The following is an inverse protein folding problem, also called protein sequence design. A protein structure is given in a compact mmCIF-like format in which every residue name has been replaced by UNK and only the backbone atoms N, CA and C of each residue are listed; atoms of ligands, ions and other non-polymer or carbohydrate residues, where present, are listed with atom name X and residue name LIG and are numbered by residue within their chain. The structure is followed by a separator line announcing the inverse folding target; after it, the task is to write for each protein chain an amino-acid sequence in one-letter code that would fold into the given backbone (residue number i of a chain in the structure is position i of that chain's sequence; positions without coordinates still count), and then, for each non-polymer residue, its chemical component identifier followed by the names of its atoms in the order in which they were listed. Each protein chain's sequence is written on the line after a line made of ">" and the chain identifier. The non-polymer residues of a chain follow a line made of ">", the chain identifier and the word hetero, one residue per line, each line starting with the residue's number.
data_IF_200043402201
#
_entry.id   IF_200043402201
#
_cell.length_a   1.000
_cell.length_b   1.000
_cell.length_c   1.000
_cell.angle_alpha   90.00
_cell.angle_beta   90.00
_cell.angle_gamma   90.00
#
_symmetry.space_group_name_H-M   'P 1'
#
loop_
_entity.id
_entity.type
_entity.pdbx_description
1 polymer ?
#
# COMPACT_ATOMS: atom_id res chain seq x y z
N UNK A 1 27.73 0.91 -8.90
CA UNK A 1 27.62 0.01 -7.74
C UNK A 1 26.02 -0.11 -7.36
N UNK A 2 26.07 -1.99 -6.71
CA UNK A 2 25.03 -2.26 -6.93
C UNK A 2 24.05 -2.15 -5.77
N UNK A 3 24.32 -1.52 -4.51
CA UNK A 3 24.02 -0.87 -3.48
C UNK A 3 23.22 0.33 -3.67
N UNK A 4 23.83 1.03 -4.68
CA UNK A 4 23.60 2.38 -4.60
C UNK A 4 22.17 2.46 -5.72
N UNK A 5 21.90 1.19 -6.99
CA UNK A 5 20.81 0.62 -7.74
C UNK A 5 19.80 0.61 -6.74
N UNK A 6 20.12 -0.53 -6.11
CA UNK A 6 19.20 -0.97 -4.90
C UNK A 6 18.43 -0.42 -4.37
N UNK A 7 19.39 1.09 -3.47
CA UNK A 7 18.74 2.33 -2.67
C UNK A 7 17.64 3.23 -3.85
N UNK A 8 18.24 3.59 -4.71
CA UNK A 8 17.46 4.09 -6.14
C UNK A 8 16.57 3.83 -6.26
N UNK A 9 16.14 2.65 -6.59
CA UNK A 9 15.20 1.29 -7.03
C UNK A 9 13.99 1.42 -6.10
N UNK A 10 14.24 1.25 -4.91
CA UNK A 10 13.65 1.41 -3.53
C UNK A 10 13.36 2.79 -2.78
N UNK A 11 13.31 3.67 -3.35
CA UNK A 11 13.15 5.47 -2.86
C UNK A 11 12.23 5.51 -4.14
N UNK A 12 12.59 4.69 -5.69
CA UNK A 12 11.64 5.80 -6.47
C UNK A 12 10.04 5.69 -6.31
N UNK A 13 9.84 6.49 -6.28
CA UNK A 13 7.94 6.65 -5.89
C UNK A 13 7.26 5.90 -6.91
N UNK A 14 6.74 5.55 -6.46
CA UNK A 14 5.32 4.73 -7.64
C UNK A 14 4.03 5.65 -7.90
N UNK A 15 3.77 5.53 -9.48
CA UNK A 15 2.62 6.15 -9.97
C UNK A 15 0.86 4.88 -9.58
N UNK A 16 1.01 6.38 -8.42
CA UNK A 16 -0.10 5.00 -8.25
C UNK A 16 -1.57 5.32 -8.98
N UNK A 17 -1.72 5.86 -10.13
CA UNK A 17 -2.86 6.62 -11.18
C UNK A 17 -2.03 5.88 -12.07
N UNK A 18 -1.24 5.26 -12.51
CA UNK A 18 -0.72 4.44 -13.60
C UNK A 18 -1.16 3.26 -13.24
N UNK A 19 -1.24 2.82 -11.71
CA UNK A 19 -1.63 1.63 -11.73
C UNK A 19 -0.33 0.27 -10.66
N UNK A 20 0.58 1.77 -11.10
CA UNK A 20 2.16 0.90 -10.14
C UNK A 20 2.16 0.91 -8.39
N UNK A 21 2.15 -0.77 -8.60
CA UNK A 21 1.41 -0.47 -6.67
C UNK A 21 3.03 -1.92 -6.01
N UNK A 22 3.39 -2.39 -7.14
CA UNK A 22 4.19 -3.53 -7.24
C UNK A 22 5.49 -3.34 -7.68
N UNK A 23 7.31 -3.66 -7.63
CA UNK A 23 8.24 -3.18 -8.54
C UNK A 23 8.90 -4.73 -8.20
N UNK A 24 9.57 -5.13 -9.32
CA UNK A 24 10.66 -6.39 -9.16
C UNK A 24 11.48 -5.54 -9.85
N UNK A 25 13.24 -5.91 -9.72
CA UNK A 25 14.84 -5.68 -9.65
C UNK A 25 15.23 -6.64 -9.50
N UNK A 26 15.87 -7.63 -10.88
CA UNK A 26 16.61 -7.97 -10.57
C UNK A 26 18.07 -7.91 -10.98
N UNK A 27 19.31 -8.06 -10.11
CA UNK A 27 20.55 -7.86 -10.14
C UNK A 27 21.22 -9.24 -10.60
N UNK A 28 21.98 -9.17 -11.57
CA UNK A 28 23.18 -10.20 -11.70
C UNK A 28 24.34 -9.74 -11.88
N UNK A 29 25.15 -10.56 -10.87
CA UNK A 29 26.85 -10.11 -10.55
C UNK A 29 26.78 -11.34 -11.11
N UNK A 30 26.64 -12.40 -11.57
CA UNK A 30 27.45 -13.50 -11.86
C UNK A 30 26.07 -14.44 -12.32
N UNK A 31 27.13 -15.79 -13.18
CA UNK A 31 26.08 -17.02 -13.47
C UNK A 31 25.26 -17.60 -12.77
N UNK A 32 25.65 -16.88 -11.03
CA UNK A 32 25.06 -18.06 -9.60
C UNK A 32 24.93 -17.00 -8.79
N UNK A 33 25.03 -15.84 -9.23
CA UNK A 33 25.13 -14.78 -7.99
C UNK A 33 23.81 -13.40 -8.69
N UNK A 34 22.87 -13.68 -7.92
CA UNK A 34 21.74 -12.68 -7.99
C UNK A 34 21.00 -12.03 -6.59
N UNK A 35 20.57 -11.23 -6.95
CA UNK A 35 19.66 -9.91 -6.17
C UNK A 35 18.60 -9.72 -6.68
N UNK A 36 17.65 -9.98 -6.00
CA UNK A 36 16.43 -10.02 -5.99
C UNK A 36 15.22 -8.38 -5.29
N UNK A 37 14.99 -7.39 -5.77
CA UNK A 37 14.51 -6.39 -5.23
C UNK A 37 13.32 -6.45 -5.29
N UNK A 38 12.21 -6.76 -4.56
CA UNK A 38 10.50 -6.33 -4.82
C UNK A 38 10.30 -4.96 -3.61
N UNK A 39 9.97 -4.13 -4.49
CA UNK A 39 9.18 -3.23 -3.84
C UNK A 39 7.65 -3.08 -3.73
N UNK A 40 7.05 -2.79 -2.57
CA UNK A 40 5.79 -2.65 -2.73
C UNK A 40 5.30 -1.05 -2.42
N UNK A 41 4.22 -0.59 -2.82
CA UNK A 41 3.72 0.48 -1.91
C UNK A 41 2.24 -0.12 -0.64
N UNK A 42 2.56 0.46 0.15
CA UNK A 42 1.81 -0.18 1.54
C UNK A 42 0.63 0.24 1.58
N UNK A 43 0.28 1.01 0.28
CA UNK A 43 -1.44 0.69 0.16
C UNK A 43 -1.74 -0.82 -0.49
N UNK A 44 -1.19 -1.73 -1.07
CA UNK A 44 -1.37 -2.63 -1.28
C UNK A 44 -0.64 -4.28 -0.70
N UNK A 45 0.12 -4.19 0.45
CA UNK A 45 0.48 -5.04 0.94
C UNK A 45 0.34 -4.45 2.68
N UNK A 46 0.18 -5.34 3.32
CA UNK A 46 0.51 -5.44 4.89
C UNK A 46 1.50 -6.39 5.61
N UNK A 47 1.93 -6.04 6.40
CA UNK A 47 2.63 -7.20 7.42
C UNK A 47 2.24 -8.77 6.92
N UNK A 48 1.57 -8.54 7.02
CA UNK A 48 0.35 -10.41 6.90
C UNK A 48 0.90 -10.96 4.96
N UNK A 49 0.72 -10.31 4.46
CA UNK A 49 0.17 -10.21 3.20
C UNK A 49 2.17 -10.33 2.40
N UNK A 50 2.91 -9.98 3.11
CA UNK A 50 4.19 -10.09 2.66
C UNK A 50 4.91 -11.11 3.01
N UNK A 51 4.47 -11.97 4.38
CA UNK A 51 5.07 -13.20 4.35
C UNK A 51 4.23 -14.17 3.27
N UNK A 52 2.63 -14.02 3.42
CA UNK A 52 2.15 -15.26 1.80
C UNK A 52 2.74 -14.90 0.60
N UNK A 53 3.12 -13.64 0.47
CA UNK A 53 3.47 -12.99 -1.24
C UNK A 53 5.02 -13.86 -1.03
N UNK A 54 6.33 -13.45 0.02
CA UNK A 54 7.07 -14.47 0.17
C UNK A 54 7.36 -16.33 -0.07
N UNK A 55 6.05 -16.76 0.27
CA UNK A 55 5.95 -18.07 0.27
C UNK A 55 5.20 -18.61 -1.10
N UNK A 56 4.63 -17.95 -1.39
CA UNK A 56 4.16 -18.31 -3.03
C UNK A 56 4.85 -18.19 -4.13
N UNK A 57 5.64 -17.29 -4.27
CA UNK A 57 6.85 -16.52 -4.52
C UNK A 57 7.98 -17.48 -4.76
N UNK A 58 8.62 -18.26 -3.45
CA UNK A 58 9.49 -19.43 -3.22
C UNK A 58 8.50 -21.00 -4.11
N UNK A 59 7.16 -21.17 -3.76
CA UNK A 59 6.99 -22.42 -4.26
C UNK A 59 6.38 -22.05 -5.74
N UNK A 60 6.03 -21.14 -6.73
CA UNK A 60 6.07 -20.55 -7.96
C UNK A 60 7.40 -20.78 -8.93
N UNK A 61 8.63 -20.37 -7.61
CA UNK A 61 10.08 -20.39 -8.42
C UNK A 61 10.61 -22.07 -8.40
N UNK A 62 10.17 -22.43 -7.71
CA UNK A 62 10.81 -23.95 -7.31
C UNK A 62 10.26 -24.69 -8.45
N UNK A 63 8.87 -24.64 -9.11
CA UNK A 63 7.98 -25.29 -9.60
C UNK A 63 8.59 -24.99 -11.00
N UNK A 64 8.71 -23.83 -10.89
CA UNK A 64 8.90 -23.17 -12.75
C UNK A 64 10.71 -23.97 -13.06
N UNK A 65 11.65 -23.98 -11.80
CA UNK A 65 12.59 -24.40 -11.86
C UNK A 65 12.69 -26.18 -12.27
N UNK A 66 12.13 -26.70 -11.36
CA UNK A 66 11.73 -27.74 -11.67
C UNK A 66 10.98 -28.41 -13.18
N UNK A 67 10.18 -27.57 -13.49
CA UNK A 67 9.45 -27.87 -15.16
C UNK A 67 8.19 -28.88 -14.29
N UNK A 68 8.10 -28.66 -13.07
CA UNK A 68 6.61 -29.56 -12.69
C UNK A 68 4.90 -28.64 -12.76
N UNK A 69 5.42 -27.89 -13.42
CA UNK A 69 3.97 -27.08 -13.83
C UNK A 69 3.59 -26.06 -12.75
N UNK A 70 2.62 -25.45 -12.30
CA UNK A 70 2.10 -24.54 -11.23
C UNK A 70 1.67 -25.04 -10.10
N UNK A 71 2.26 -24.74 -8.97
CA UNK A 71 1.75 -25.46 -7.73
C UNK A 71 0.69 -25.57 -7.38
N UNK A 72 -0.53 -26.01 -6.64
CA UNK A 72 -1.33 -25.56 -6.28
C UNK A 72 -1.38 -24.74 -5.28
N UNK A 73 -1.66 -22.89 -5.48
CA UNK A 73 -2.04 -22.09 -4.41
C UNK A 73 -2.92 -22.02 -4.07
N UNK A 74 -3.47 -21.34 -3.08
CA UNK A 74 -5.21 -21.09 -2.21
C UNK A 74 -5.57 -19.96 -3.55
N UNK A 75 -6.77 -19.71 -3.81
CA UNK A 75 -7.34 -18.88 -4.52
C UNK A 75 -7.48 -17.67 -4.03
N UNK A 76 -6.57 -16.28 -4.31
CA UNK A 76 -6.54 -15.33 -3.57
C UNK A 76 -7.69 -14.45 -3.97
N UNK A 77 -8.74 -14.02 -2.50
CA UNK A 77 -9.76 -13.47 -2.88
C UNK A 77 -9.72 -12.14 -3.30
N UNK A 78 -10.52 -11.13 -4.45
CA UNK A 78 -9.95 -10.35 -4.50
C UNK A 78 -10.01 -9.05 -3.75
N UNK A 79 -8.96 -8.10 -3.78
CA UNK A 79 -9.04 -6.80 -2.76
C UNK A 79 -10.19 -6.28 -3.19
N UNK A 80 -11.09 -5.86 -4.84
CA UNK A 80 -12.06 -5.35 -4.51
C UNK A 80 -13.22 -5.54 -4.08
N UNK A 81 -13.53 -6.89 -4.12
CA UNK A 81 -14.48 -7.42 -3.29
C UNK A 81 -14.66 -7.25 -1.27
N UNK A 82 -13.34 -7.27 -1.01
CA UNK A 82 -13.01 -6.47 0.06
C UNK A 82 -13.32 -5.33 0.52
N UNK A 83 -13.48 -4.25 -0.50
CA UNK A 83 -13.29 -2.87 -0.60
C UNK A 83 -14.84 -2.70 -0.88
N UNK A 84 -15.64 -3.16 -1.38
CA UNK A 84 -16.71 -3.15 -1.51
C UNK A 84 -17.35 -3.37 -0.38
N UNK A 85 -17.68 -4.77 0.41
CA UNK A 85 -17.77 -5.12 1.47
C UNK A 85 -17.44 -3.84 2.67
N UNK A 86 -16.49 -3.63 2.61
CA UNK A 86 -16.05 -2.33 3.81
C UNK A 86 -17.10 -1.10 3.24
N UNK A 87 -16.94 -0.77 1.93
CA UNK A 87 -17.85 0.31 1.86
C UNK A 87 -19.31 0.23 2.45
N UNK A 88 -20.22 -0.80 1.91
CA UNK A 88 -21.10 -1.46 2.07
C UNK A 88 -21.68 -1.37 3.59
N UNK A 89 -20.62 -1.73 4.61
CA UNK A 89 -20.71 -1.92 6.41
C UNK A 89 -20.18 0.00 6.61
N UNK A 90 -20.07 0.54 5.49
CA UNK A 90 -19.76 1.64 6.60
C UNK A 90 -20.85 2.68 7.78
N UNK A 91 -21.88 2.30 6.98
CA UNK A 91 -23.41 2.84 7.98
C UNK A 91 -23.45 1.93 9.01
N UNK A 92 -23.13 0.93 8.89
CA UNK A 92 -22.36 0.27 10.51
C UNK A 92 -21.84 0.98 11.48
N UNK A 93 -21.09 1.58 11.21
CA UNK A 93 -19.61 2.01 12.41
C UNK A 93 -19.78 3.14 13.09
N UNK A 94 -21.63 3.94 13.30
CA UNK A 94 -21.77 4.67 13.74
C UNK A 94 -21.41 4.47 15.55
N UNK A 95 -21.63 3.58 15.83
CA UNK A 95 -21.06 2.91 17.36
C UNK A 95 -19.65 3.09 17.55
N UNK A 96 -18.89 2.06 16.18
CA UNK A 96 -17.46 2.65 16.40
C UNK A 96 -17.05 3.87 16.65
N UNK A 97 -17.61 5.20 15.87
CA UNK A 97 -17.25 6.26 15.70
C UNK A 97 -17.28 7.18 16.78
N UNK A 98 -19.01 6.64 17.62
CA UNK A 98 -19.40 7.74 18.74
C UNK A 98 -17.82 6.77 19.78
N UNK A 99 -18.13 5.91 19.84
CA UNK A 99 -17.08 5.22 20.84
C UNK A 99 -15.42 5.69 20.82
N UNK A 100 -14.77 5.73 19.34
CA UNK A 100 -13.92 6.31 19.51
C UNK A 100 -13.38 8.21 19.21
N UNK A 101 -14.82 8.86 19.12
CA UNK A 101 -14.98 10.32 19.74
C UNK A 101 -15.12 10.59 21.18
N UNK A 102 -15.30 9.98 21.84
CA UNK A 102 -16.19 9.06 23.37
C UNK A 102 -14.06 9.37 23.68
N UNK A 103 -13.79 8.22 23.36
CA UNK A 103 -11.90 7.99 23.97
C UNK A 103 -11.25 8.92 23.68
N UNK A 104 -11.50 9.46 22.85
CA UNK A 104 -10.59 10.51 22.25
C UNK A 104 -10.89 12.61 22.42
N UNK A 105 -12.13 12.05 23.63
CA UNK A 105 -12.88 13.58 23.43
C UNK A 105 -11.68 14.89 24.32
N UNK A 106 -10.95 14.06 24.97
CA UNK A 106 -10.11 14.77 25.93
C UNK A 106 -8.39 14.89 25.23
N UNK A 107 -8.02 14.18 24.71
CA UNK A 107 -7.03 13.78 23.63
C UNK A 107 -6.68 15.30 23.35
N UNK A 108 -5.13 15.65 23.90
CA UNK A 108 -4.37 16.71 22.94
C UNK A 108 -4.17 15.96 21.49
N UNK A 109 -4.33 16.93 20.34
CA UNK A 109 -3.99 16.46 19.26
C UNK A 109 -2.56 15.84 18.73
N UNK A 110 -2.18 15.49 18.46
CA UNK A 110 -0.88 14.81 18.46
C UNK A 110 -0.13 15.88 17.37
N UNK A 111 0.85 16.53 17.68
CA UNK A 111 1.73 17.42 17.01
C UNK A 111 2.11 16.98 15.77
N UNK A 112 2.01 16.86 14.81
CA UNK A 112 2.16 15.71 13.53
C UNK A 112 3.05 16.94 12.63
N UNK A 113 4.55 16.12 12.75
CA UNK A 113 5.67 17.21 11.74
C UNK A 113 5.21 17.51 10.47
N UNK A 114 4.70 19.21 10.59
CA UNK A 114 4.41 19.88 9.05
C UNK A 114 4.70 19.23 8.12
N UNK A 115 4.68 18.41 7.01
CA UNK A 115 5.57 17.92 5.69
C UNK A 115 5.94 19.19 5.68
N UNK A 116 7.69 19.10 5.90
CA UNK A 116 8.33 20.22 5.19
C UNK A 116 8.57 20.47 4.21
N UNK A 117 8.36 21.35 2.87
CA UNK A 117 7.97 21.86 1.64
C UNK A 117 9.13 20.96 0.85
N UNK A 118 8.27 20.51 -0.38
CA UNK A 118 8.42 20.38 -1.98
C UNK A 118 8.24 19.15 -2.43
N UNK A 119 6.78 18.17 -2.09
CA UNK A 119 6.39 17.45 -3.00
C UNK A 119 5.48 18.12 -4.00
N UNK A 120 5.00 18.45 -5.31
CA UNK A 120 4.48 18.92 -6.02
C UNK A 120 2.62 18.72 -5.03
N UNK A 121 2.45 20.23 -5.34
CA UNK A 121 0.85 20.26 -4.89
C UNK A 121 0.15 19.85 -6.17
N UNK A 122 -0.25 18.82 -6.86
CA UNK A 122 -1.49 18.18 -7.58
C UNK A 122 -3.01 18.59 -6.77
N UNK A 123 -3.60 20.05 -6.64
CA UNK A 123 -4.31 20.16 -5.65
C UNK A 123 -5.32 20.81 -7.26
N UNK A 124 -6.07 20.41 -7.83
CA UNK A 124 -6.96 20.99 -8.67
C UNK A 124 -8.44 20.47 -7.47
N UNK A 125 -8.16 21.67 -6.88
CA UNK A 125 -9.01 21.96 -5.72
C UNK A 125 -10.98 21.85 -7.23
N UNK A 126 -11.99 21.57 -6.65
CA UNK A 126 -12.76 22.25 -5.85
C UNK A 126 -13.15 22.23 -4.81
N UNK A 127 -13.60 22.30 -3.61
CA UNK A 127 -14.41 21.99 -2.39
C UNK A 127 -14.49 23.60 -1.81
N UNK A 128 -15.33 24.21 -2.11
CA UNK A 128 -15.44 26.01 -1.47
C UNK A 128 -16.57 25.43 -0.04
N UNK A 129 -16.20 25.74 0.81
CA UNK A 129 -16.84 25.77 2.14
C UNK A 129 -17.08 26.76 2.05
N UNK A 130 -18.08 27.97 1.94
CA UNK A 130 -18.51 29.36 2.07
C UNK A 130 -19.75 28.75 3.71
N UNK A 131 -19.23 29.62 4.70
CA UNK A 131 -19.50 29.70 6.08
C UNK A 131 -21.19 30.23 5.95
N UNK A 132 -22.29 29.90 6.10
CA UNK A 132 -24.00 30.52 6.18
C UNK A 132 -23.70 31.20 7.47
N UNK A 133 -23.53 32.23 7.70
CA UNK A 133 -24.28 33.12 8.71
C UNK A 133 -25.86 33.06 9.29
N UNK A 134 -26.46 32.70 10.04
CA UNK A 134 -27.95 33.09 10.30
C UNK A 134 -28.86 34.72 10.18
N UNK A 135 -29.61 35.02 8.91
CA UNK A 135 -29.80 35.98 9.10
C UNK A 135 -31.02 36.06 10.32
N UNK A 136 -31.31 37.27 10.97
CA UNK A 136 -32.43 38.07 12.44
C UNK A 136 -33.46 38.01 11.31
#
# INVERSE_FOLDING_TARGET
>A
DAPALLRREAARPFDLAAGEAVRALVLRHGPQDHTVLLTFHHISIDGASLETVAAELAALYAAAVAGTGQPPLPAAPQYADHACREHDGIPGLRAALDRWSGLLADAAPPRLPRPTGNAPRDASGTAGNTPHAPAG
#
